data_IF_275509447735
#
_entry.id   IF_275509447735
#
_cell.length_a   1.000
_cell.length_b   1.000
_cell.length_c   1.000
_cell.angle_alpha   90.00
_cell.angle_beta   90.00
_cell.angle_gamma   90.00
#
_symmetry.space_group_name_H-M   'P 1'
#
loop_
_entity.id
_entity.type
_entity.pdbx_description
1 polymer ?
#
# COMPACT_ATOMS: atom_id res chain seq x y z
N UNK A 1 -20.92 8.36 9.99
CA UNK A 1 -20.87 7.62 8.74
C UNK A 1 -19.93 7.01 8.67
N UNK A 2 -20.59 5.49 9.06
CA UNK A 2 -20.19 4.10 9.44
C UNK A 2 -19.92 3.34 8.09
N UNK A 3 -18.13 3.43 8.59
CA UNK A 3 -17.46 2.31 7.25
C UNK A 3 -17.37 0.95 8.31
N UNK A 4 -18.31 0.79 7.21
CA UNK A 4 -18.50 -0.97 7.73
C UNK A 4 -17.10 -1.41 7.50
N UNK A 5 -16.27 -1.56 8.62
CA UNK A 5 -15.13 -2.72 8.31
C UNK A 5 -15.16 -4.35 8.44
N UNK A 6 -15.87 -4.79 7.75
CA UNK A 6 -16.44 -6.31 7.65
C UNK A 6 -14.94 -6.85 8.33
N UNK A 7 -15.17 -7.95 9.54
CA UNK A 7 -14.03 -8.83 9.40
C UNK A 7 -13.66 -9.56 8.57
N UNK A 8 -12.40 -9.41 8.04
CA UNK A 8 -11.85 -10.49 6.66
C UNK A 8 -11.39 -11.54 7.94
N UNK A 9 -12.16 -12.44 7.35
CA UNK A 9 -12.08 -14.03 7.70
C UNK A 9 -9.88 -14.33 7.30
N UNK A 10 -9.35 -14.75 8.46
CA UNK A 10 -7.99 -14.99 8.81
C UNK A 10 -8.03 -16.31 7.44
N UNK A 11 -7.30 -15.68 6.08
CA UNK A 11 -7.51 -17.00 5.18
C UNK A 11 -5.38 -17.18 5.85
N UNK A 12 -5.47 -18.51 5.92
CA UNK A 12 -3.88 -18.90 6.15
C UNK A 12 -2.39 -17.96 5.16
N UNK A 13 -2.28 -17.31 5.66
CA UNK A 13 -1.28 -16.42 5.10
C UNK A 13 0.42 -17.77 5.44
N UNK A 14 0.47 -18.22 3.92
CA UNK A 14 1.30 -19.38 4.20
C UNK A 14 3.13 -18.73 4.76
N UNK A 15 3.55 -19.29 5.59
CA UNK A 15 4.85 -18.45 6.17
C UNK A 15 5.99 -18.31 5.10
N UNK A 16 5.75 -17.91 4.04
CA UNK A 16 7.28 -17.55 3.08
C UNK A 16 6.64 -16.75 1.81
N UNK A 17 5.15 -16.47 1.71
CA UNK A 17 5.50 -15.07 1.05
C UNK A 17 6.10 -13.85 1.56
N UNK A 18 7.41 -13.13 1.37
CA UNK A 18 7.46 -11.61 1.29
C UNK A 18 7.46 -10.77 0.61
N UNK A 19 7.03 -9.60 1.25
CA UNK A 19 6.96 -8.55 0.50
C UNK A 19 8.45 -8.23 0.15
N UNK A 20 8.70 -7.81 -1.00
CA UNK A 20 9.93 -7.35 -1.29
C UNK A 20 10.10 -6.09 -2.73
N UNK A 21 8.64 -6.33 -3.16
CA UNK A 21 8.44 -5.31 -4.21
C UNK A 21 7.08 -5.08 -4.71
N UNK A 22 6.88 -4.08 -5.63
CA UNK A 22 5.29 -4.07 -5.83
C UNK A 22 4.04 -5.15 -6.13
N UNK A 23 4.84 -6.12 -6.68
CA UNK A 23 4.53 -7.26 -6.90
C UNK A 23 3.90 -8.45 -6.25
N UNK A 24 4.90 -8.26 -5.53
CA UNK A 24 4.29 -8.95 -3.77
C UNK A 24 3.49 -8.70 -3.41
N UNK A 25 3.35 -7.08 -3.05
CA UNK A 25 2.14 -6.46 -2.39
C UNK A 25 0.88 -6.75 -3.21
N UNK A 26 1.33 -6.37 -4.33
CA UNK A 26 -0.50 -6.24 -4.91
C UNK A 26 -0.82 -7.69 -5.09
N UNK A 27 -0.42 -8.62 -4.74
CA UNK A 27 -0.59 -10.37 -4.49
C UNK A 27 -1.26 -10.03 -3.37
N UNK A 28 -0.44 -10.03 -2.43
CA UNK A 28 -0.96 -9.93 -1.18
C UNK A 28 -2.68 -8.90 -0.96
N UNK A 29 -2.17 -7.91 -1.01
CA UNK A 29 -3.64 -6.98 -1.31
C UNK A 29 -4.97 -7.49 -1.98
N UNK A 30 -4.33 -8.26 -3.18
CA UNK A 30 -5.82 -9.11 -3.88
C UNK A 30 -6.13 -10.10 -2.98
N UNK A 31 -5.36 -11.14 -2.24
CA UNK A 31 -5.04 -12.39 -1.55
C UNK A 31 -6.27 -11.63 -0.44
N UNK A 32 -5.91 -10.78 0.41
CA UNK A 32 -6.59 -10.00 1.26
C UNK A 32 -7.91 -9.15 0.95
N UNK A 33 -8.37 -9.15 0.13
CA UNK A 33 -9.26 -7.84 -0.72
C UNK A 33 -9.43 -6.61 -0.30
N UNK A 34 -8.38 -5.93 -0.09
CA UNK A 34 -8.43 -4.76 -0.31
C UNK A 34 -8.52 -4.26 -1.48
N UNK A 35 -9.60 -3.14 -1.34
CA UNK A 35 -9.85 -2.57 -2.71
C UNK A 35 -8.65 -1.62 -3.60
N UNK A 36 -8.63 -1.80 -4.65
CA UNK A 36 -7.53 -1.38 -5.47
C UNK A 36 -7.70 0.64 -5.55
N UNK A 37 -8.54 0.71 -5.47
CA UNK A 37 -9.11 2.18 -4.96
C UNK A 37 -8.50 2.73 -4.30
N UNK A 38 -7.77 2.10 -2.87
CA UNK A 38 -7.58 3.15 -1.73
C UNK A 38 -6.39 3.57 -1.78
N UNK A 39 -5.20 2.01 -2.54
CA UNK A 39 -4.12 2.25 -2.73
C UNK A 39 -3.74 2.60 -4.34
N UNK A 40 -2.21 3.10 -4.63
CA UNK A 40 -1.28 3.63 -5.90
C UNK A 40 -0.06 2.71 -5.90
N UNK A 41 -0.06 1.59 -6.71
CA UNK A 41 1.73 1.08 -6.20
C UNK A 41 2.57 1.33 -7.18
N UNK A 42 1.79 2.53 -8.13
CA UNK A 42 2.55 2.42 -9.87
C UNK A 42 3.04 3.80 -10.09
N UNK A 43 2.61 5.09 -8.76
CA UNK A 43 2.78 6.26 -8.95
C UNK A 43 2.26 6.86 -10.28
N UNK A 44 1.40 5.98 -11.24
CA UNK A 44 0.88 6.52 -12.46
C UNK A 44 -0.77 6.98 -11.73
N UNK A 45 -1.29 7.55 -12.61
CA UNK A 45 -2.98 7.26 -12.76
C UNK A 45 -3.24 8.69 -11.49
N UNK A 46 -4.76 7.94 -11.42
CA UNK A 46 -5.29 8.94 -9.95
C UNK A 46 -4.92 8.49 -8.73
N UNK A 47 -4.01 9.55 -8.06
CA UNK A 47 -3.69 9.22 -7.05
C UNK A 47 -4.19 10.31 -5.26
N UNK A 48 -5.67 10.61 -5.62
CA UNK A 48 -6.07 11.40 -4.64
C UNK A 48 -7.37 10.37 -3.75
N UNK A 49 -7.54 10.24 -2.75
CA UNK A 49 -7.75 9.18 -1.55
C UNK A 49 -7.04 8.23 -1.71
N UNK A 50 -6.02 8.37 -1.94
CA UNK A 50 -5.46 6.90 -1.88
C UNK A 50 -3.88 6.84 -1.10
N UNK A 51 -3.16 5.53 -0.55
CA UNK A 51 -1.96 5.78 -0.17
C UNK A 51 -1.26 5.16 -1.66
N UNK A 52 0.14 5.45 -1.77
CA UNK A 52 0.71 6.16 -2.86
C UNK A 52 1.87 5.20 -2.67
N UNK A 53 2.65 4.20 -3.54
CA UNK A 53 3.79 4.23 -3.77
C UNK A 53 4.39 4.98 -5.22
N UNK A 54 5.51 5.56 -5.11
CA UNK A 54 6.26 6.71 -5.86
C UNK A 54 7.89 6.32 -5.95
N UNK A 55 8.63 6.11 -6.91
CA UNK A 55 9.99 6.16 -7.10
C UNK A 55 10.47 7.40 -7.47
N UNK A 56 11.38 8.01 -6.41
CA UNK A 56 11.48 9.21 -6.69
C UNK A 56 13.47 9.33 -6.64
N UNK A 57 13.91 9.72 -7.85
CA UNK A 57 15.19 9.08 -8.68
C UNK A 57 15.92 7.59 -7.84
N UNK A 58 16.26 7.36 -6.67
CA UNK A 58 16.52 6.02 -6.01
C UNK A 58 16.13 5.73 -5.26
N UNK A 59 15.19 6.70 -4.55
CA UNK A 59 14.40 6.72 -3.53
C UNK A 59 12.88 5.81 -3.63
N UNK A 60 12.07 5.52 -2.59
CA UNK A 60 10.66 4.84 -2.43
C UNK A 60 9.99 6.23 -1.47
N UNK A 61 9.03 6.53 -1.91
CA UNK A 61 8.17 7.78 -1.37
C UNK A 61 6.78 6.78 -1.37
N UNK A 62 6.02 6.18 0.35
CA UNK A 62 4.92 6.21 0.33
C UNK A 62 4.51 7.30 0.88
N UNK A 63 3.00 7.84 0.56
CA UNK A 63 2.15 8.61 0.70
C UNK A 63 0.94 8.41 0.85
N UNK A 64 0.19 9.27 1.88
CA UNK A 64 -1.27 9.28 1.52
C UNK A 64 -1.57 10.51 0.48
N UNK A 65 -2.54 10.65 -0.20
CA UNK A 65 -2.49 12.19 -1.35
C UNK A 65 -4.01 12.21 -0.79
N UNK A 66 -4.24 13.68 0.26
CA UNK A 66 -5.81 14.21 0.18
C UNK A 66 -6.18 15.41 -0.16
N UNK A 67 -6.63 15.18 -1.33
CA UNK A 67 -7.43 16.67 -1.73
C UNK A 67 -5.87 17.59 -2.14
N UNK A 68 -5.38 16.55 -3.01
CA UNK A 68 -3.92 17.44 -3.73
C UNK A 68 -2.61 17.24 -2.43
N UNK A 69 -2.84 16.92 -1.05
CA UNK A 69 -1.86 17.10 -0.02
C UNK A 69 -1.20 16.09 0.07
N UNK A 70 -0.06 15.70 0.48
CA UNK A 70 0.88 14.43 0.97
C UNK A 70 1.15 14.65 2.78
N UNK A 71 0.58 13.55 3.13
CA UNK A 71 -0.04 13.82 4.50
C UNK A 71 1.29 12.58 4.89
N UNK A 72 1.02 11.66 4.85
CA UNK A 72 2.05 9.99 5.53
C UNK A 72 3.47 9.90 4.54
N UNK A 73 3.93 11.56 3.92
CA UNK A 73 5.03 11.32 3.36
C UNK A 73 6.45 10.91 3.65
N UNK A 74 6.63 9.59 3.71
CA UNK A 74 7.62 8.93 4.04
C UNK A 74 8.84 8.40 3.00
N UNK A 75 9.80 7.92 2.75
CA UNK A 75 11.05 8.03 2.05
C UNK A 75 12.08 6.69 2.61
N UNK A 76 12.17 5.87 1.71
CA UNK A 76 12.31 4.54 2.13
C UNK A 76 13.89 4.48 0.58
N UNK A 77 15.09 3.63 1.56
CA UNK A 77 16.07 3.64 0.67
C UNK A 77 16.03 2.25 -0.30
N UNK A 78 14.95 1.71 -0.41
CA UNK A 78 14.36 0.22 -0.61
C UNK A 78 12.98 -0.23 -0.90
N UNK A 79 12.74 -0.63 -2.00
CA UNK A 79 11.26 -1.17 -2.60
C UNK A 79 10.95 -2.08 -1.28
N UNK A 80 11.65 -2.80 -0.63
CA UNK A 80 11.26 -3.97 0.40
C UNK A 80 10.67 -2.90 1.55
N UNK A 81 11.09 -1.96 1.85
CA UNK A 81 11.10 -1.49 2.80
C UNK A 81 9.87 -0.52 3.04
N UNK A 82 9.51 0.11 1.43
CA UNK A 82 8.35 1.05 1.44
C UNK A 82 7.43 0.16 1.42
N UNK A 83 7.53 -0.91 0.94
CA UNK A 83 6.13 -1.78 0.49
C UNK A 83 5.81 -2.42 1.86
N UNK A 84 6.37 -3.26 2.89
CA UNK A 84 6.40 -3.35 3.97
C UNK A 84 5.75 -2.42 4.46
N UNK A 85 6.06 -1.44 4.76
CA UNK A 85 5.49 -0.11 5.50
C UNK A 85 3.80 0.18 4.86
N UNK A 86 4.17 0.19 3.63
CA UNK A 86 2.65 0.42 2.68
C UNK A 86 1.25 -0.89 2.99
N UNK A 87 2.23 -1.98 3.05
CA UNK A 87 0.79 -3.11 3.53
C UNK A 87 0.79 -2.81 5.19
N UNK A 88 1.65 -2.30 5.94
CA UNK A 88 1.24 -2.64 7.23
C UNK A 88 0.13 -1.46 7.69
N UNK A 89 -0.03 0.13 6.84
CA UNK A 89 -0.84 0.81 6.96
C UNK A 89 -2.24 0.80 6.41
N UNK A 90 -2.23 -0.28 4.97
CA UNK A 90 -3.40 -0.92 4.84
C UNK A 90 -4.11 -2.01 5.74
N UNK A 91 -3.62 -3.03 6.52
CA UNK A 91 -4.02 -3.48 7.83
C UNK A 91 -4.26 -3.17 8.77
N UNK A 92 -3.79 -2.45 9.28
CA UNK A 92 -4.38 -1.36 10.63
C UNK A 92 -5.61 -0.70 10.42
#
# INVERSE_FOLDING_TARGET
MNYHIKKIKRIGLHKGDKINDKRSIRKKLKVVRVPDYIYNLTGKGVKDERLCLEKIQDKWSVYYLERGIKTTNEIFESEEDACQFLYAQLMN
#
